data_IF_077248941966
#
_entry.id   IF_077248941966
#
_cell.length_a   1.000
_cell.length_b   1.000
_cell.length_c   1.000
_cell.angle_alpha   90.00
_cell.angle_beta   90.00
_cell.angle_gamma   90.00
#
_symmetry.space_group_name_H-M   'P 1'
#
loop_
_entity.id
_entity.type
_entity.pdbx_description
1 polymer ?
#
# COMPACT_ATOMS: atom_id res chain seq x y z
N UNK A 1 36.50 -72.33 37.42
CA UNK A 1 36.82 -73.87 37.13
C UNK A 1 35.75 -74.31 36.62
N UNK A 2 35.60 -74.81 35.10
CA UNK A 2 34.71 -76.21 34.16
C UNK A 2 32.93 -75.73 34.73
N UNK A 3 32.31 -76.10 33.52
CA UNK A 3 32.66 -76.17 31.66
C UNK A 3 31.10 -76.06 31.51
N UNK A 4 31.69 -75.88 29.74
CA UNK A 4 30.34 -75.68 29.14
C UNK A 4 29.86 -77.13 28.93
N UNK A 5 28.14 -77.57 28.69
CA UNK A 5 27.85 -78.45 28.50
C UNK A 5 26.76 -78.22 27.23
N UNK A 6 27.26 -79.05 26.12
CA UNK A 6 26.70 -78.93 24.54
C UNK A 6 25.67 -80.61 24.64
N UNK A 7 24.51 -80.47 23.87
CA UNK A 7 24.38 -81.53 23.00
C UNK A 7 23.02 -80.94 22.10
N UNK A 8 22.22 -81.45 21.10
CA UNK A 8 21.97 -81.91 20.00
C UNK A 8 21.54 -81.78 18.87
N UNK A 9 22.12 -81.12 17.40
CA UNK A 9 22.54 -81.98 16.53
C UNK A 9 21.25 -82.92 15.86
N UNK A 10 20.79 -82.77 14.71
CA UNK A 10 20.67 -83.63 13.62
C UNK A 10 20.02 -83.03 12.05
N UNK A 11 20.52 -82.45 11.13
CA UNK A 11 20.77 -82.53 10.06
C UNK A 11 19.68 -83.65 9.37
N UNK A 12 19.95 -82.49 8.29
CA UNK A 12 19.81 -83.32 6.66
C UNK A 12 19.85 -82.16 5.55
N UNK A 13 20.87 -81.92 4.90
CA UNK A 13 21.11 -81.63 2.97
C UNK A 13 20.96 -82.60 2.45
N UNK A 14 20.91 -82.69 1.13
CA UNK A 14 20.27 -81.52 0.01
C UNK A 14 19.56 -81.75 -1.46
N UNK A 15 19.34 -81.17 -1.67
CA UNK A 15 18.76 -81.89 -3.35
C UNK A 15 18.95 -80.28 -4.21
N UNK A 16 19.85 -80.36 -5.68
CA UNK A 16 20.26 -79.56 -6.34
C UNK A 16 18.69 -79.23 -7.41
N UNK A 17 19.52 -77.43 -7.84
CA UNK A 17 19.27 -77.18 -9.24
C UNK A 17 17.33 -77.29 -9.79
N UNK A 18 16.85 -76.34 -10.28
CA UNK A 18 16.72 -75.92 -11.40
C UNK A 18 15.82 -74.52 -11.46
N UNK A 19 16.47 -73.57 -12.56
CA UNK A 19 15.50 -72.93 -12.89
C UNK A 19 13.69 -72.15 -12.45
N UNK A 20 13.58 -71.11 -12.00
CA UNK A 20 12.39 -69.90 -12.55
C UNK A 20 13.41 -68.64 -11.84
N UNK A 21 13.20 -67.66 -12.88
CA UNK A 21 13.71 -66.52 -12.93
C UNK A 21 13.08 -65.51 -11.60
N UNK A 22 13.12 -65.58 -10.58
CA UNK A 22 12.29 -63.84 -9.85
C UNK A 22 12.86 -63.01 -10.34
N UNK A 23 11.89 -62.42 -11.38
CA UNK A 23 11.93 -61.08 -11.85
C UNK A 23 11.91 -60.45 -10.19
N UNK A 24 13.05 -59.56 -9.72
CA UNK A 24 13.16 -58.41 -9.23
C UNK A 24 12.40 -57.17 -9.37
N UNK A 25 11.39 -56.94 -8.60
CA UNK A 25 10.39 -56.01 -8.73
C UNK A 25 11.45 -54.79 -8.82
N UNK A 26 11.24 -53.89 -10.23
CA UNK A 26 11.95 -52.84 -10.40
C UNK A 26 11.27 -51.50 -10.22
N UNK A 27 10.23 -51.61 -8.88
CA UNK A 27 9.60 -50.45 -8.27
C UNK A 27 10.03 -49.77 -7.38
N UNK A 28 11.21 -49.95 -6.92
CA UNK A 28 11.81 -49.55 -5.74
C UNK A 28 12.48 -48.15 -6.32
N UNK A 29 13.28 -48.44 -7.39
CA UNK A 29 14.10 -47.49 -8.18
C UNK A 29 13.11 -46.28 -8.78
N UNK A 30 12.05 -46.40 -9.16
CA UNK A 30 11.06 -45.32 -10.05
C UNK A 30 10.39 -44.64 -8.52
N UNK A 31 9.99 -45.27 -7.74
CA UNK A 31 9.28 -44.37 -6.90
C UNK A 31 10.54 -44.01 -5.98
N UNK A 32 11.71 -43.82 -5.74
CA UNK A 32 12.65 -43.04 -5.36
C UNK A 32 13.12 -41.67 -6.14
N UNK A 33 13.35 -42.00 -7.80
CA UNK A 33 13.35 -41.11 -8.96
C UNK A 33 12.36 -40.16 -8.27
N UNK A 34 11.04 -40.33 -8.88
CA UNK A 34 9.75 -39.39 -8.73
C UNK A 34 9.89 -38.54 -6.88
N UNK A 35 9.97 -39.41 -6.03
CA UNK A 35 10.31 -38.07 -5.05
C UNK A 35 11.27 -37.19 -5.19
N UNK A 36 12.47 -37.59 -5.90
CA UNK A 36 13.78 -36.89 -5.89
C UNK A 36 13.29 -35.63 -6.92
N UNK A 37 12.26 -36.10 -8.04
CA UNK A 37 12.27 -34.99 -9.14
C UNK A 37 10.96 -34.28 -8.26
N UNK A 38 10.18 -34.66 -7.98
CA UNK A 38 9.22 -33.93 -6.88
C UNK A 38 9.85 -32.58 -6.05
N UNK A 39 11.05 -32.82 -5.10
CA UNK A 39 11.30 -32.03 -4.52
C UNK A 39 12.27 -31.18 -5.58
N UNK A 40 12.99 -31.57 -6.35
CA UNK A 40 13.75 -30.56 -6.78
C UNK A 40 12.43 -29.56 -7.88
N UNK A 41 11.73 -30.15 -8.25
CA UNK A 41 10.62 -28.69 -8.79
C UNK A 41 9.94 -28.16 -8.26
N UNK A 42 9.56 -28.54 -7.00
CA UNK A 42 9.00 -28.01 -5.61
C UNK A 42 9.68 -26.71 -5.06
N UNK A 43 11.37 -27.24 -4.95
CA UNK A 43 12.41 -25.90 -4.90
C UNK A 43 12.85 -25.52 -5.70
N UNK A 44 12.82 -25.74 -6.83
CA UNK A 44 13.31 -24.79 -8.10
C UNK A 44 11.91 -23.50 -8.64
N UNK A 45 10.39 -23.49 -8.32
CA UNK A 45 9.49 -23.08 -8.64
C UNK A 45 9.63 -22.21 -6.98
N UNK A 46 9.87 -22.21 -6.14
CA UNK A 46 9.67 -21.81 -4.77
C UNK A 46 10.67 -20.61 -4.90
N UNK A 47 12.17 -20.97 -5.22
CA UNK A 47 13.02 -20.25 -5.81
C UNK A 47 12.54 -18.88 -6.69
N UNK A 48 12.20 -19.86 -7.82
CA UNK A 48 11.18 -18.93 -9.25
C UNK A 48 10.87 -17.71 -8.61
N UNK A 49 9.58 -18.50 -7.58
CA UNK A 49 8.61 -17.82 -6.90
C UNK A 49 9.20 -16.23 -6.25
N UNK A 50 10.25 -16.86 -4.78
CA UNK A 50 10.84 -15.94 -4.18
C UNK A 50 11.70 -14.44 -4.88
N UNK A 51 12.36 -15.07 -6.47
CA UNK A 51 13.19 -14.45 -6.79
C UNK A 51 12.37 -13.21 -7.84
N UNK A 52 11.23 -13.96 -8.56
CA UNK A 52 10.07 -12.70 -8.68
C UNK A 52 9.16 -11.95 -7.92
N UNK A 53 9.33 -12.33 -6.94
CA UNK A 53 8.94 -11.22 -5.99
C UNK A 53 9.65 -10.46 -5.38
N UNK A 54 10.82 -10.49 -5.41
CA UNK A 54 12.13 -9.61 -4.76
C UNK A 54 11.93 -8.42 -6.18
N UNK A 55 11.78 -9.26 -7.35
CA UNK A 55 12.00 -8.42 -8.65
C UNK A 55 11.24 -7.49 -8.95
N UNK A 56 9.71 -7.28 -8.59
CA UNK A 56 8.37 -7.08 -8.45
C UNK A 56 8.53 -5.83 -8.70
N UNK A 57 9.00 -5.06 -7.37
CA UNK A 57 8.91 -3.75 -6.81
C UNK A 57 9.74 -3.00 -7.64
N UNK A 58 10.83 -3.23 -8.49
CA UNK A 58 11.82 -2.82 -9.30
C UNK A 58 11.32 -3.09 -11.00
N UNK A 59 10.39 -3.59 -10.87
CA UNK A 59 9.57 -3.48 -12.01
C UNK A 59 9.00 -2.06 -12.49
N UNK A 60 8.74 -1.68 -13.62
CA UNK A 60 8.25 -0.61 -14.19
C UNK A 60 6.69 -0.14 -13.99
N UNK A 61 6.47 1.20 -13.79
CA UNK A 61 5.40 1.23 -13.85
C UNK A 61 5.00 2.39 -14.98
N UNK A 62 3.92 2.57 -15.00
CA UNK A 62 3.21 3.78 -15.81
C UNK A 62 2.95 4.68 -14.84
N UNK A 63 3.47 6.30 -14.79
CA UNK A 63 2.70 7.52 -14.05
C UNK A 63 2.07 8.18 -14.93
N UNK A 64 1.05 8.87 -14.43
CA UNK A 64 0.26 9.65 -15.05
C UNK A 64 0.48 10.81 -14.39
N UNK A 65 0.95 12.00 -15.41
CA UNK A 65 1.71 13.05 -15.31
C UNK A 65 0.65 14.50 -15.25
N UNK A 66 0.16 15.04 -14.62
CA UNK A 66 -0.64 16.36 -14.90
C UNK A 66 0.36 17.61 -14.61
N UNK A 67 -0.25 18.73 -15.53
CA UNK A 67 0.12 19.63 -15.45
C UNK A 67 -0.91 20.72 -16.07
N UNK A 68 -0.45 21.81 -14.92
CA UNK A 68 -1.03 22.86 -15.05
C UNK A 68 -0.70 23.89 -16.16
N UNK A 69 -1.59 24.43 -16.77
CA UNK A 69 -0.99 25.32 -17.40
C UNK A 69 -2.04 26.73 -17.64
N UNK A 70 -1.36 27.78 -17.46
CA UNK A 70 -2.01 28.90 -17.60
C UNK A 70 -1.30 30.04 -18.48
N UNK A 71 -1.79 31.19 -19.29
CA UNK A 71 -3.33 31.24 -19.17
C UNK A 71 -4.01 29.78 -20.43
N UNK A 72 -5.41 29.89 -20.17
CA UNK A 72 -5.97 29.15 -20.62
C UNK A 72 -6.66 29.92 -21.47
N UNK A 73 -6.70 29.07 -22.95
CA UNK A 73 -7.18 29.72 -24.17
C UNK A 73 -7.49 31.45 -24.92
N UNK A 74 -5.89 32.08 -24.17
CA UNK A 74 -6.27 33.18 -23.80
C UNK A 74 -6.64 34.20 -22.53
N UNK A 75 -7.40 33.25 -22.21
CA UNK A 75 -7.98 33.92 -20.66
C UNK A 75 -7.42 33.90 -19.02
N UNK A 76 -6.96 35.13 -19.04
CA UNK A 76 -5.67 36.07 -17.81
C UNK A 76 -7.21 35.10 -16.40
N UNK A 77 -8.09 34.70 -16.58
CA UNK A 77 -8.90 34.41 -15.34
C UNK A 77 -7.98 33.64 -14.40
N UNK A 78 -8.41 33.44 -13.23
CA UNK A 78 -7.45 33.43 -12.27
C UNK A 78 -7.78 31.62 -11.90
N UNK A 79 -6.45 31.08 -11.89
CA UNK A 79 -7.61 28.91 -11.99
C UNK A 79 -7.14 28.71 -10.66
N UNK A 80 -8.05 28.20 -9.67
CA UNK A 80 -7.84 27.33 -8.52
C UNK A 80 -7.42 25.89 -8.51
N UNK A 81 -5.97 25.55 -8.16
CA UNK A 81 -5.44 24.16 -8.10
C UNK A 81 -5.08 23.88 -7.31
N UNK A 82 -5.61 23.83 -6.06
CA UNK A 82 -5.07 23.55 -4.77
C UNK A 82 -4.07 21.69 -5.01
N UNK A 83 -2.91 22.08 -4.68
CA UNK A 83 -1.66 20.86 -4.64
C UNK A 83 -2.11 19.81 -3.60
N UNK A 84 -2.48 18.70 -3.13
CA UNK A 84 -2.40 17.99 -2.33
C UNK A 84 -1.11 17.91 -1.50
N UNK A 85 -0.05 18.35 -2.21
CA UNK A 85 1.42 17.65 -1.55
C UNK A 85 1.93 19.59 -1.56
N UNK A 86 0.76 20.30 -1.37
CA UNK A 86 1.19 21.35 -1.44
C UNK A 86 2.11 22.09 -2.22
N UNK A 87 3.34 21.47 -2.55
CA UNK A 87 4.25 21.87 -3.91
C UNK A 87 4.33 21.42 -5.03
N UNK A 88 5.30 21.78 -6.11
CA UNK A 88 4.76 21.38 -7.72
C UNK A 88 5.99 19.95 -7.28
N UNK A 89 6.15 19.75 -8.69
CA UNK A 89 7.29 18.92 -8.35
C UNK A 89 8.36 19.58 -9.31
N UNK A 90 7.73 20.61 -10.19
CA UNK A 90 8.42 22.03 -11.17
C UNK A 90 7.47 22.96 -11.26
N UNK A 91 8.21 24.33 -11.02
CA UNK A 91 7.06 25.69 -11.56
C UNK A 91 8.37 26.30 -13.04
N UNK A 92 7.68 26.76 -13.65
CA UNK A 92 8.40 27.56 -14.90
C UNK A 92 7.11 29.05 -15.31
N UNK A 93 7.54 30.50 -15.13
CA UNK A 93 7.08 31.13 -15.80
C UNK A 93 7.32 31.58 -16.36
N UNK A 94 7.10 32.09 -17.66
CA UNK A 94 7.06 33.14 -18.96
C UNK A 94 6.40 34.02 -18.90
N UNK A 95 6.98 35.55 -17.64
CA UNK A 95 6.05 36.77 -18.70
C UNK A 95 7.09 37.87 -19.09
N UNK A 96 6.54 38.45 -19.98
CA UNK A 96 6.66 39.35 -20.63
C UNK A 96 7.05 40.56 -19.94
N UNK A 97 8.40 41.32 -19.87
CA UNK A 97 8.73 42.47 -19.34
C UNK A 97 7.51 43.63 -19.45
N UNK A 98 7.05 44.17 -20.61
CA UNK A 98 6.39 44.93 -21.09
C UNK A 98 5.12 44.96 -20.39
N UNK A 99 4.89 43.32 -19.65
CA UNK A 99 3.88 43.24 -18.83
C UNK A 99 3.98 44.10 -17.34
N UNK A 100 5.10 43.46 -16.83
CA UNK A 100 5.50 44.25 -15.73
C UNK A 100 5.73 46.33 -15.64
N UNK A 101 6.05 46.51 -16.74
CA UNK A 101 6.09 48.01 -16.85
C UNK A 101 4.83 47.99 -17.03
N UNK A 102 3.71 47.85 -18.00
CA UNK A 102 2.69 48.10 -18.11
C UNK A 102 1.54 48.28 -16.76
N UNK A 103 1.85 47.23 -15.95
CA UNK A 103 1.43 46.86 -14.61
C UNK A 103 1.51 47.50 -13.98
N UNK A 104 3.22 48.08 -13.65
CA UNK A 104 3.52 48.82 -12.30
C UNK A 104 3.13 50.24 -13.10
N UNK A 105 3.20 51.00 -14.12
CA UNK A 105 2.55 52.44 -14.12
C UNK A 105 1.28 52.55 -14.04
N UNK A 106 0.58 51.55 -13.95
CA UNK A 106 -0.97 51.91 -13.70
C UNK A 106 -1.66 51.54 -12.48
N UNK A 107 -0.80 51.12 -11.51
CA UNK A 107 -1.05 50.50 -9.90
C UNK A 107 -0.52 51.48 -9.22
N UNK A 108 -1.03 51.91 -8.52
CA UNK A 108 -0.70 53.04 -6.99
C UNK A 108 0.15 52.46 -6.03
N UNK A 109 -0.39 50.51 -6.02
CA UNK A 109 -0.05 49.94 -4.89
C UNK A 109 0.73 48.38 -5.45
N UNK A 110 1.29 47.86 -4.61
CA UNK A 110 2.07 46.90 -5.36
C UNK A 110 1.48 45.59 -5.88
N UNK A 111 1.52 44.84 -6.69
CA UNK A 111 0.43 44.12 -7.77
C UNK A 111 1.27 43.09 -8.33
N UNK A 112 0.89 41.99 -8.18
CA UNK A 112 1.11 40.65 -8.76
C UNK A 112 1.14 40.71 -9.92
N UNK A 113 2.32 39.92 -10.37
CA UNK A 113 1.68 39.32 -12.35
C UNK A 113 1.69 38.09 -11.66
N UNK A 114 1.96 37.33 -10.89
CA UNK A 114 1.96 35.92 -10.59
C UNK A 114 2.25 35.56 -9.04
N UNK A 115 1.05 35.14 -8.51
CA UNK A 115 1.19 34.59 -7.07
C UNK A 115 0.42 33.15 -7.38
N UNK A 116 1.22 32.29 -6.42
CA UNK A 116 0.85 30.88 -6.11
C UNK A 116 -0.49 30.50 -4.99
N UNK A 117 -0.88 31.81 -4.63
CA UNK A 117 -2.00 32.04 -3.41
C UNK A 117 -2.67 33.14 -3.89
N UNK A 118 -3.88 33.08 -3.39
CA UNK A 118 -4.88 34.46 -3.44
C UNK A 118 -4.38 35.97 -3.07
N UNK A 119 -4.49 36.46 -3.76
CA UNK A 119 -4.22 37.82 -2.97
C UNK A 119 -4.95 38.30 -2.19
N UNK A 120 -4.14 38.89 -0.82
CA UNK A 120 -4.36 39.20 0.52
C UNK A 120 -4.84 37.85 1.00
N UNK A 121 -4.40 37.18 1.15
CA UNK A 121 -3.95 36.17 2.24
C UNK A 121 -2.74 36.20 2.63
N UNK A 122 -3.27 36.22 4.19
CA UNK A 122 -2.14 36.41 4.93
C UNK A 122 -0.96 35.23 4.96
N UNK A 123 -1.85 34.53 5.35
CA UNK A 123 -1.07 33.02 5.54
C UNK A 123 -0.72 32.24 4.34
N UNK A 124 -1.15 32.80 2.96
CA UNK A 124 -0.78 32.43 1.35
C UNK A 124 0.36 33.07 1.43
N UNK A 125 0.56 34.99 2.09
CA UNK A 125 1.74 34.96 1.58
C UNK A 125 3.22 34.69 2.38
N UNK A 126 2.98 34.03 3.54
CA UNK A 126 4.28 33.13 4.11
C UNK A 126 4.55 31.71 3.30
N UNK A 127 3.54 31.32 3.05
CA UNK A 127 3.93 29.94 1.70
C UNK A 127 3.77 29.61 0.18
N UNK A 128 3.27 30.71 0.12
CA UNK A 128 3.59 30.93 -2.00
C UNK A 128 4.40 31.64 -2.48
N UNK A 129 4.48 31.45 -3.76
CA UNK A 129 5.25 32.51 -4.60
C UNK A 129 4.42 33.90 -5.03
N UNK A 130 4.85 35.29 -4.56
CA UNK A 130 4.91 36.31 -5.33
C UNK A 130 5.90 36.78 -6.20
N UNK A 131 5.25 37.13 -7.33
CA UNK A 131 5.97 38.00 -8.58
C UNK A 131 5.13 39.03 -8.79
N UNK A 132 5.53 40.29 -7.75
CA UNK A 132 5.08 41.80 -7.69
C UNK A 132 6.15 42.71 -8.27
N UNK A 133 5.59 44.03 -9.05
CA UNK A 133 6.06 45.05 -9.14
C UNK A 133 5.03 46.55 -8.27
N UNK A 134 6.21 47.19 -7.49
CA UNK A 134 6.13 48.08 -6.76
C UNK A 134 6.91 49.57 -7.16
N UNK A 135 6.48 50.72 -7.54
CA UNK A 135 7.60 51.81 -7.45
C UNK A 135 8.92 51.12 -8.56
N UNK A 136 8.56 50.75 -9.65
CA UNK A 136 9.27 50.79 -10.73
C UNK A 136 10.65 49.27 -10.12
N UNK A 137 10.07 48.17 -9.32
CA UNK A 137 10.78 47.45 -8.47
C UNK A 137 9.96 46.24 -8.84
N UNK A 138 11.03 44.90 -9.36
CA UNK A 138 10.26 43.77 -9.36
C UNK A 138 11.09 42.81 -8.51
N UNK A 139 9.68 42.33 -8.06
CA UNK A 139 10.52 41.32 -6.99
C UNK A 139 9.78 40.34 -6.66
N UNK A 140 10.64 39.00 -6.94
CA UNK A 140 10.32 37.48 -6.10
C UNK A 140 10.14 37.30 -4.87
N UNK A 141 8.70 37.16 -4.70
CA UNK A 141 8.93 36.78 -2.86
C UNK A 141 8.56 34.94 -3.20
N UNK A 142 9.39 34.18 -2.44
CA UNK A 142 8.51 32.86 -1.66
C UNK A 142 8.57 32.69 -0.50
N UNK A 143 7.58 31.60 0.01
CA UNK A 143 7.55 31.71 1.41
C UNK A 143 8.00 32.86 2.58
N UNK A 144 7.10 33.86 1.97
CA UNK A 144 7.35 35.09 2.74
C UNK A 144 9.22 35.97 2.50
N UNK A 145 10.07 35.22 2.11
CA UNK A 145 11.05 35.66 2.25
C UNK A 145 11.25 36.35 0.49
N UNK A 146 11.85 37.71 0.38
CA UNK A 146 12.23 38.35 -0.87
C UNK A 146 13.51 37.52 -1.30
N UNK A 147 13.54 36.80 -2.54
CA UNK A 147 14.50 36.25 -2.96
C UNK A 147 15.88 37.22 -3.79
N UNK A 148 15.11 37.70 -4.50
CA UNK A 148 15.95 38.71 -4.87
C UNK A 148 14.49 40.65 -5.74
N UNK A 149 15.50 41.62 -6.47
CA UNK A 149 14.86 41.85 -6.73
C UNK A 149 15.99 42.43 -8.34
N UNK A 150 15.16 43.24 -8.95
CA UNK A 150 15.77 44.22 -10.19
C UNK A 150 14.94 45.63 -10.41
N UNK A 151 15.54 46.45 -10.64
CA UNK A 151 14.51 47.93 -10.71
C UNK A 151 14.52 47.57 -12.51
N UNK A 152 12.91 48.22 -13.05
CA UNK A 152 12.60 47.77 -14.79
C UNK A 152 13.60 48.52 -15.39
N UNK A 153 13.66 49.90 -14.71
CA UNK A 153 14.72 50.65 -15.78
C UNK A 153 15.85 50.08 -15.76
N UNK A 154 16.55 49.06 -15.04
CA UNK A 154 17.98 48.35 -15.40
C UNK A 154 18.20 46.79 -16.36
N UNK A 155 16.65 47.17 -16.62
CA UNK A 155 15.88 45.99 -17.60
C UNK A 155 16.06 46.78 -19.20
N UNK A 156 17.56 45.64 -20.15
CA UNK A 156 17.68 46.70 -21.82
C UNK A 156 16.49 46.85 -22.31
N UNK A 157 16.28 47.96 -22.92
CA UNK A 157 15.12 48.23 -23.66
C UNK A 157 14.81 47.88 -24.95
N UNK A 158 15.07 46.56 -24.83
CA UNK A 158 14.29 45.17 -26.24
C UNK A 158 13.30 44.41 -25.65
N UNK A 159 12.40 45.68 -25.88
CA UNK A 159 10.79 45.40 -25.34
C UNK A 159 10.08 43.83 -26.11
N UNK A 160 10.32 44.50 -27.41
CA UNK A 160 9.72 43.20 -28.15
C UNK A 160 10.17 41.34 -28.03
N UNK A 161 11.32 41.56 -26.90
CA UNK A 161 11.95 40.34 -27.22
C UNK A 161 12.20 39.84 -25.00
N UNK A 162 12.19 40.68 -24.63
CA UNK A 162 12.00 40.52 -23.18
C UNK A 162 10.78 39.47 -22.87
N UNK A 163 11.31 38.94 -21.80
CA UNK A 163 10.74 37.84 -21.04
C UNK A 163 11.65 37.62 -19.35
N UNK A 164 10.35 37.55 -18.32
CA UNK A 164 10.50 37.36 -16.92
C UNK A 164 10.32 36.20 -17.46
N UNK A 165 11.73 35.06 -16.70
CA UNK A 165 11.75 33.45 -16.91
C UNK A 165 12.30 33.44 -15.06
N UNK A 166 10.84 32.46 -14.26
CA UNK A 166 10.81 31.60 -13.10
C UNK A 166 11.34 30.49 -13.81
N UNK A 167 12.02 29.88 -12.90
CA UNK A 167 12.30 28.45 -12.69
C UNK A 167 12.70 28.30 -11.39
N UNK A 168 11.53 27.44 -10.54
CA UNK A 168 11.45 26.83 -9.67
C UNK A 168 11.36 24.98 -9.63
N UNK A 169 12.07 23.93 -8.51
CA UNK A 169 12.54 22.86 -8.35
C UNK A 169 13.31 22.39 -7.63
N UNK A 170 13.27 20.96 -6.32
CA UNK A 170 13.82 20.77 -5.54
C UNK A 170 15.05 21.61 -5.40
N UNK A 171 15.88 21.66 -6.13
CA UNK A 171 17.49 21.96 -6.78
C UNK A 171 17.50 23.43 -5.96
N UNK A 172 16.48 24.12 -6.82
CA UNK A 172 16.77 25.49 -6.27
C UNK A 172 15.69 26.48 -7.30
N UNK A 173 15.56 27.26 -7.12
CA UNK A 173 14.64 28.86 -7.93
C UNK A 173 15.80 29.68 -8.19
N UNK A 174 15.33 30.26 -9.70
CA UNK A 174 16.23 31.20 -9.91
C UNK A 174 15.05 32.35 -11.24
N UNK A 175 15.30 33.62 -10.97
CA UNK A 175 14.67 34.67 -11.84
C UNK A 175 15.50 34.96 -12.89
N UNK A 176 15.08 35.49 -13.66
CA UNK A 176 15.59 36.75 -14.81
C UNK A 176 15.05 37.06 -15.96
N UNK A 177 15.22 38.50 -16.14
CA UNK A 177 14.39 39.40 -16.69
C UNK A 177 15.82 39.63 -17.76
N UNK A 178 15.14 39.07 -19.39
CA UNK A 178 16.26 39.18 -20.48
C UNK A 178 17.34 38.34 -19.71
N UNK A 179 18.41 38.96 -20.37
CA UNK A 179 19.85 38.67 -20.09
C UNK A 179 19.75 38.41 -18.70
N UNK A 180 19.36 39.39 -17.57
CA UNK A 180 19.82 39.75 -16.00
C UNK A 180 19.33 38.56 -15.58
N UNK A 181 20.08 38.41 -14.27
CA UNK A 181 19.73 37.21 -13.65
C UNK A 181 19.63 38.15 -12.19
N UNK A 182 18.37 38.67 -11.64
CA UNK A 182 18.45 38.36 -10.53
C UNK A 182 18.15 37.87 -9.32
N UNK A 183 17.57 36.69 -9.22
CA UNK A 183 17.68 35.39 -8.21
C UNK A 183 18.34 34.45 -8.84
N UNK A 184 18.93 33.73 -7.71
CA UNK A 184 19.47 32.25 -7.55
C UNK A 184 19.55 31.85 -6.56
N UNK A 185 18.69 30.89 -6.26
CA UNK A 185 18.69 30.21 -4.82
C UNK A 185 18.80 28.79 -5.01
N UNK A 186 19.94 27.97 -4.30
CA UNK A 186 20.46 26.41 -4.78
C UNK A 186 20.24 25.69 -3.51
N UNK A 187 18.76 26.45 -3.13
CA UNK A 187 18.02 25.12 -2.34
C UNK A 187 16.55 25.29 -2.27
N UNK A 188 15.84 24.50 -1.72
CA UNK A 188 14.78 23.93 -1.87
C UNK A 188 13.45 25.17 -1.57
N UNK A 189 13.51 26.22 -2.06
CA UNK A 189 12.64 27.43 -1.70
C UNK A 189 11.04 27.15 -2.67
N UNK A 190 10.55 25.97 -3.14
CA UNK A 190 9.10 25.93 -3.70
C UNK A 190 8.35 26.46 -3.20
N UNK A 191 6.99 27.44 -4.20
CA UNK A 191 6.05 27.92 -2.89
C UNK A 191 5.12 26.49 -2.83
N UNK A 192 4.23 26.80 -1.54
CA UNK A 192 2.90 26.43 -1.91
C UNK A 192 2.59 26.64 -3.10
N UNK A 193 1.32 26.20 -3.53
CA UNK A 193 0.17 26.20 -4.65
C UNK A 193 -1.16 25.94 -4.60
N UNK A 194 -1.69 27.02 -4.33
CA UNK A 194 -3.35 26.84 -4.59
C UNK A 194 -4.33 27.27 -5.53
N UNK A 195 -3.55 27.88 -6.66
CA UNK A 195 -3.62 27.93 -7.72
C UNK A 195 -3.06 29.09 -8.51
N UNK A 196 -3.25 29.41 -9.23
CA UNK A 196 -2.46 30.63 -10.17
C UNK A 196 -3.12 32.09 -10.31
N UNK A 197 -2.77 32.83 -9.66
CA UNK A 197 -3.74 34.44 -9.68
C UNK A 197 -2.55 35.38 -10.13
N UNK A 198 -2.81 36.54 -10.80
CA UNK A 198 -2.33 37.86 -11.69
C UNK A 198 -3.26 38.78 -11.48
N UNK A 199 -2.67 40.39 -11.05
CA UNK A 199 -3.04 41.10 -11.60
C UNK A 199 -3.15 42.07 -13.01
N UNK A 200 -2.65 40.90 -13.85
CA UNK A 200 -2.60 41.22 -15.40
C UNK A 200 -4.11 41.45 -15.91
N UNK A 201 -4.16 42.44 -17.16
CA UNK A 201 -5.83 42.39 -17.48
C UNK A 201 -5.00 42.88 -19.23
N UNK A 202 -5.95 41.38 -19.98
CA UNK A 202 -5.73 41.52 -21.46
C UNK A 202 -5.81 42.41 -22.24
N UNK A 203 -6.71 43.00 -21.87
CA UNK A 203 -6.98 44.24 -22.74
C UNK A 203 -6.47 45.66 -22.73
N UNK A 204 -5.08 45.47 -21.60
CA UNK A 204 -4.37 46.53 -20.41
C UNK A 204 -2.90 46.28 -20.69
N UNK A 205 -2.83 44.86 -20.57
CA UNK A 205 -1.46 44.68 -20.67
C UNK A 205 -0.63 43.58 -21.76
N UNK A 206 0.31 44.01 -22.02
CA UNK A 206 0.92 43.54 -23.24
C UNK A 206 1.48 41.65 -22.52
N UNK A 207 0.44 40.99 -22.42
CA UNK A 207 0.55 39.73 -22.31
C UNK A 207 0.74 38.29 -23.04
N UNK A 208 1.28 38.75 -24.70
CA UNK A 208 1.81 37.88 -25.66
C UNK A 208 3.19 37.36 -25.08
N UNK A 209 2.84 35.35 -25.22
CA UNK A 209 3.94 35.14 -24.83
C UNK A 209 3.82 34.54 -23.31
N UNK A 210 2.80 35.17 -22.48
CA UNK A 210 2.78 34.76 -21.06
C UNK A 210 2.12 33.40 -21.12
N UNK A 211 3.13 32.47 -20.12
CA UNK A 211 3.03 31.38 -19.85
C UNK A 211 3.80 30.76 -18.54
N UNK A 212 2.53 29.88 -17.76
CA UNK A 212 2.95 29.88 -16.63
C UNK A 212 2.63 27.89 -16.55
N UNK A 213 3.83 27.36 -16.19
CA UNK A 213 3.08 26.18 -16.28
C UNK A 213 4.29 25.43 -14.91
N UNK A 214 2.78 24.38 -14.41
CA UNK A 214 2.77 23.75 -12.96
C UNK A 214 3.34 22.03 -12.96
N UNK A 215 4.00 21.38 -12.86
CA UNK A 215 3.94 20.30 -12.94
C UNK A 215 3.53 20.05 -11.49
N UNK A 216 2.41 19.08 -11.43
CA UNK A 216 1.55 18.68 -10.07
C UNK A 216 2.73 17.55 -9.78
N UNK A 217 3.33 17.08 -8.42
CA UNK A 217 3.77 15.91 -8.01
C UNK A 217 2.63 14.87 -8.03
N UNK A 218 2.53 14.03 -8.71
CA UNK A 218 1.37 12.42 -8.88
C UNK A 218 2.61 11.41 -8.92
N UNK A 219 3.39 11.36 -8.20
CA UNK A 219 4.61 10.31 -7.84
C UNK A 219 3.67 8.93 -7.49
N UNK A 220 2.67 8.96 -6.82
CA UNK A 220 1.77 7.99 -6.37
C UNK A 220 0.86 7.46 -7.24
N UNK A 221 0.08 8.20 -8.69
CA UNK A 221 -1.01 7.63 -9.51
C UNK A 221 -0.21 7.14 -10.31
N UNK A 222 0.34 5.90 -10.27
CA UNK A 222 0.52 4.61 -11.42
C UNK A 222 0.02 3.44 -11.11
N UNK A 223 -0.28 3.14 -12.28
CA UNK A 223 -0.52 1.71 -12.94
C UNK A 223 0.45 0.55 -12.69
N UNK A 224 0.41 -0.36 -12.83
CA UNK A 224 1.47 -1.35 -13.09
C UNK A 224 1.82 -2.04 -14.43
N UNK A 225 2.71 -1.48 -15.11
CA UNK A 225 3.07 -2.02 -16.63
C UNK A 225 2.87 -3.61 -17.08
N UNK A 226 2.93 -3.56 -17.98
CA UNK A 226 2.20 -5.11 -18.34
C UNK A 226 3.16 -6.48 -17.82
N UNK A 227 4.90 -6.14 -18.06
CA UNK A 227 5.33 -6.53 -17.65
C UNK A 227 5.52 -7.00 -16.13
N UNK A 228 5.27 -5.79 -15.47
CA UNK A 228 5.13 -6.10 -13.78
C UNK A 228 4.28 -7.09 -13.54
N UNK A 229 2.72 -6.88 -14.19
CA UNK A 229 1.28 -7.77 -14.19
C UNK A 229 2.03 -9.26 -14.63
N UNK A 230 2.81 -9.28 -15.34
CA UNK A 230 3.10 -10.87 -16.08
C UNK A 230 3.96 -11.73 -14.42
N UNK A 231 5.13 -10.71 -14.33
CA UNK A 231 5.81 -11.55 -13.20
C UNK A 231 5.43 -11.35 -11.68
N UNK A 232 4.23 -10.61 -11.25
CA UNK A 232 3.11 -10.70 -10.06
C UNK A 232 2.02 -12.61 -10.57
N UNK A 233 2.09 -12.32 -11.63
CA UNK A 233 1.19 -13.05 -12.13
C UNK A 233 1.79 -14.66 -12.01
N UNK A 234 3.51 -14.61 -12.68
CA UNK A 234 4.19 -15.88 -12.84
C UNK A 234 4.58 -16.26 -11.05
N UNK A 235 5.02 -15.03 -10.40
CA UNK A 235 5.29 -15.28 -9.01
C UNK A 235 3.91 -16.20 -8.22
N UNK A 236 2.98 -15.74 -8.16
CA UNK A 236 1.93 -16.17 -7.89
C UNK A 236 2.00 -17.57 -7.73
N UNK A 237 1.99 -18.17 -9.17
CA UNK A 237 1.60 -19.18 -9.59
C UNK A 237 2.71 -20.25 -9.77
N UNK A 238 4.28 -19.79 -9.44
CA UNK A 238 5.45 -20.34 -8.67
C UNK A 238 4.96 -20.80 -7.43
N UNK A 239 4.66 -19.75 -6.79
CA UNK A 239 4.88 -20.09 -5.31
C UNK A 239 3.71 -21.52 -5.03
N UNK A 240 2.24 -21.10 -5.67
CA UNK A 240 0.98 -21.96 -5.56
C UNK A 240 1.67 -23.47 -6.17
N UNK A 241 2.29 -23.55 -7.42
CA UNK A 241 2.94 -25.04 -8.23
C UNK A 241 4.09 -25.51 -6.85
N UNK A 242 5.16 -24.43 -6.08
CA UNK A 242 5.50 -25.06 -5.21
C UNK A 242 4.88 -26.19 -3.79
N UNK A 243 3.71 -24.94 -3.39
CA UNK A 243 2.61 -25.61 -2.19
C UNK A 243 2.00 -26.91 -2.45
N UNK A 244 1.67 -26.99 -3.96
CA UNK A 244 1.40 -28.06 -4.42
C UNK A 244 1.92 -29.45 -4.09
N UNK A 245 3.13 -28.89 -4.83
CA UNK A 245 4.06 -30.02 -4.83
C UNK A 245 5.15 -30.40 -3.39
N UNK A 246 4.51 -29.71 -2.52
CA UNK A 246 5.13 -29.66 -1.05
C UNK A 246 3.73 -30.27 -0.45
N UNK A 247 2.75 -30.31 -0.32
CA UNK A 247 1.33 -31.04 -0.07
C UNK A 247 1.80 -32.52 -0.44
N UNK A 248 1.87 -32.64 -1.92
CA UNK A 248 2.07 -34.10 -2.67
C UNK A 248 3.03 -35.01 -1.45
N UNK A 249 4.78 -33.96 -1.60
CA UNK A 249 5.69 -34.84 -0.51
C UNK A 249 5.09 -35.00 1.01
N UNK A 250 4.36 -34.36 1.39
CA UNK A 250 3.94 -34.78 2.64
C UNK A 250 3.19 -35.78 2.80
N UNK A 251 2.33 -35.68 1.35
CA UNK A 251 1.47 -37.08 1.22
C UNK A 251 1.99 -38.15 1.51
N UNK A 252 3.40 -38.08 1.26
CA UNK A 252 4.07 -39.32 0.90
C UNK A 252 5.14 -39.26 2.06
N UNK A 253 5.75 -38.63 2.49
CA UNK A 253 6.59 -38.48 3.90
C UNK A 253 6.00 -38.39 5.33
N UNK A 254 5.24 -37.58 5.28
CA UNK A 254 3.85 -37.03 6.63
C UNK A 254 3.11 -38.10 6.84
N UNK A 255 3.02 -38.22 8.25
CA UNK A 255 1.89 -38.93 8.87
C UNK A 255 0.32 -38.81 8.19
N UNK A 256 -0.41 -39.58 8.10
CA UNK A 256 -1.68 -39.68 7.56
C UNK A 256 -2.21 -38.25 7.90
N UNK A 257 -2.93 -37.29 6.70
CA UNK A 257 -3.36 -36.17 7.42
C UNK A 257 -4.67 -36.30 7.85
N UNK A 258 -4.71 -35.90 9.37
CA UNK A 258 -5.91 -35.24 10.01
C UNK A 258 -7.29 -34.94 8.82
N UNK A 259 -8.28 -34.88 9.26
CA UNK A 259 -9.05 -33.61 8.53
C UNK A 259 -8.87 -32.17 8.25
N UNK A 260 -9.19 -31.89 7.03
CA UNK A 260 -8.96 -30.29 7.30
C UNK A 260 -9.88 -29.73 8.12
N UNK A 261 -10.90 -30.33 8.08
CA UNK A 261 -11.84 -29.59 9.94
C UNK A 261 -11.25 -30.65 10.58
N UNK A 262 -11.35 -30.65 12.11
CA UNK A 262 -11.54 -31.49 12.94
C UNK A 262 -13.43 -31.96 12.93
N UNK A 263 -13.06 -33.07 13.74
CA UNK A 263 -13.98 -33.94 13.84
C UNK A 263 -15.17 -33.20 14.97
N UNK A 264 -16.24 -32.42 14.18
CA UNK A 264 -16.78 -31.28 15.25
C UNK A 264 -17.44 -30.07 15.10
N UNK A 265 -16.29 -29.45 14.06
CA UNK A 265 -16.41 -28.34 13.61
C UNK A 265 -17.67 -27.68 13.02
N UNK A 266 -18.51 -28.31 12.38
CA UNK A 266 -19.73 -28.11 12.36
C UNK A 266 -20.84 -28.80 13.03
N UNK A 267 -20.52 -28.84 14.31
CA UNK A 267 -21.56 -28.89 15.47
C UNK A 267 -21.65 -27.67 16.46
N UNK A 268 -22.64 -26.69 16.16
CA UNK A 268 -22.77 -25.54 17.29
C UNK A 268 -22.67 -25.99 18.72
N UNK A 269 -22.08 -24.87 19.47
CA UNK A 269 -22.42 -24.80 21.10
C UNK A 269 -23.31 -24.20 21.14
N UNK A 270 -23.95 -23.72 22.42
CA UNK A 270 -24.62 -22.50 23.39
C UNK A 270 -23.39 -21.41 23.16
N UNK A 271 -22.01 -21.77 23.48
CA UNK A 271 -20.97 -20.95 23.55
C UNK A 271 -20.88 -19.90 22.29
N UNK A 272 -20.50 -20.66 21.12
CA UNK A 272 -20.68 -20.70 19.55
C UNK A 272 -21.41 -19.46 19.16
N UNK A 273 -23.29 -20.06 19.67
CA UNK A 273 -24.57 -19.42 19.63
C UNK A 273 -24.22 -18.07 20.45
N UNK A 274 -23.79 -17.92 21.39
CA UNK A 274 -23.84 -16.46 22.12
C UNK A 274 -22.93 -15.49 21.81
N UNK A 275 -21.68 -16.29 21.19
CA UNK A 275 -20.55 -15.39 20.56
C UNK A 275 -21.12 -14.88 19.42
N UNK A 276 -21.57 -15.66 18.62
CA UNK A 276 -22.10 -14.61 17.19
C UNK A 276 -23.40 -14.21 17.34
N UNK A 277 -24.22 -14.67 18.14
CA UNK A 277 -25.35 -13.44 18.42
C UNK A 277 -25.21 -12.25 19.22
N UNK A 278 -24.17 -12.06 20.24
CA UNK A 278 -23.56 -10.99 20.80
C UNK A 278 -23.06 -10.54 19.76
N UNK A 279 -22.05 -10.64 18.99
CA UNK A 279 -21.04 -9.76 17.44
C UNK A 279 -22.38 -9.38 16.76
N UNK A 280 -23.65 -10.23 16.44
CA UNK A 280 -24.17 -9.98 15.63
C UNK A 280 -24.95 -8.58 15.66
N UNK A 281 -25.39 -8.57 17.33
CA UNK A 281 -26.25 -7.78 18.18
C UNK A 281 -25.18 -6.41 17.77
N UNK A 282 -23.79 -6.62 18.44
CA UNK A 282 -22.84 -5.34 18.54
C UNK A 282 -22.81 -4.60 17.15
N UNK A 283 -22.88 -5.49 15.78
CA UNK A 283 -22.59 -4.89 15.00
C UNK A 283 -23.59 -3.69 14.47
N UNK A 284 -24.85 -3.93 15.12
CA UNK A 284 -25.51 -3.18 14.95
C UNK A 284 -25.83 -1.71 16.05
N UNK A 285 -25.78 -2.29 17.24
CA UNK A 285 -25.59 -1.28 18.69
C UNK A 285 -24.79 -0.92 18.98
N UNK A 286 -23.03 -1.60 18.40
CA UNK A 286 -22.09 -1.42 19.12
C UNK A 286 -21.59 -0.08 18.54
N UNK A 287 -20.33 0.70 19.41
CA UNK A 287 -19.79 1.63 19.37
C UNK A 287 -18.65 1.90 17.80
N UNK A 288 -18.77 2.36 17.19
CA UNK A 288 -17.93 2.93 15.96
C UNK A 288 -16.14 2.62 16.92
N UNK A 289 -15.29 2.39 16.07
CA UNK A 289 -13.81 2.69 16.75
C UNK A 289 -13.50 4.30 16.30
N UNK A 290 -12.12 5.08 16.54
CA UNK A 290 -11.90 6.03 16.99
C UNK A 290 -11.34 6.64 15.05
N UNK A 291 -10.97 5.59 14.46
CA UNK A 291 -10.56 5.71 13.08
C UNK A 291 -11.61 5.19 12.32
N UNK A 292 -12.64 4.75 12.45
CA UNK A 292 -13.79 3.97 11.19
C UNK A 292 -14.22 5.43 10.29
N UNK A 293 -13.96 6.62 10.83
CA UNK A 293 -14.46 7.14 9.63
C UNK A 293 -13.25 8.49 9.04
N UNK A 294 -12.21 8.03 9.28
CA UNK A 294 -10.79 8.50 9.09
C UNK A 294 -10.38 7.70 7.45
N UNK A 295 -10.39 5.93 8.39
CA UNK A 295 -10.33 5.17 7.39
C UNK A 295 -11.70 5.16 6.01
N UNK A 296 -12.83 5.43 6.46
CA UNK A 296 -13.82 5.38 5.69
C UNK A 296 -13.41 6.58 4.52
N UNK A 297 -12.96 7.73 4.57
CA UNK A 297 -12.86 8.65 4.02
C UNK A 297 -11.48 8.40 3.07
N UNK A 298 -10.61 7.64 3.39
CA UNK A 298 -9.51 7.23 2.51
C UNK A 298 -9.80 6.37 1.67
N UNK A 299 -10.28 5.12 1.80
CA UNK A 299 -11.23 4.00 0.90
C UNK A 299 -12.09 4.70 -0.13
N UNK A 300 -13.41 5.72 0.28
CA UNK A 300 -13.84 6.59 -0.16
C UNK A 300 -13.66 7.41 -1.58
N UNK A 301 -12.46 7.80 -1.03
CA UNK A 301 -11.52 8.86 -2.26
C UNK A 301 -10.38 8.35 -3.07
N UNK A 302 -10.51 6.48 -2.89
CA UNK A 302 -9.62 5.92 -3.96
C UNK A 302 -9.88 5.79 -5.53
N UNK A 303 -11.16 6.07 -5.53
CA UNK A 303 -11.94 6.07 -7.02
C UNK A 303 -11.19 7.08 -7.82
N UNK A 304 -11.42 8.89 -7.35
CA UNK A 304 -10.68 9.72 -7.58
C UNK A 304 -8.78 9.78 -7.92
N UNK A 305 -8.60 9.83 -6.58
CA UNK A 305 -7.01 9.60 -6.11
C UNK A 305 -6.25 8.19 -6.99
N UNK A 306 -6.69 7.23 -7.29
CA UNK A 306 -6.04 6.06 -8.19
C UNK A 306 -5.20 5.48 -6.84
N UNK A 307 -5.02 6.02 -5.92
CA UNK A 307 -4.18 5.22 -5.05
C UNK A 307 -4.87 5.21 -3.31
N UNK A 308 -4.95 4.59 -2.48
CA UNK A 308 -4.92 4.26 -1.21
C UNK A 308 -4.42 5.70 -0.26
N UNK A 309 -4.53 6.84 -0.51
CA UNK A 309 -3.44 8.12 0.19
C UNK A 309 -4.49 8.00 2.07
N UNK A 310 -3.25 8.10 2.31
CA UNK A 310 -3.34 9.07 4.03
C UNK A 310 -4.42 10.55 3.93
N UNK A 311 -5.61 10.33 3.40
CA UNK A 311 -6.39 11.85 3.31
C UNK A 311 -6.58 12.72 4.14
N UNK A 312 -6.22 13.08 5.55
CA UNK A 312 -5.89 13.53 6.60
C UNK A 312 -4.58 14.04 6.74
N UNK A 313 -3.68 13.70 6.30
CA UNK A 313 -2.00 13.71 6.57
C UNK A 313 -0.78 13.32 5.76
N UNK A 314 0.68 14.14 6.14
CA UNK A 314 1.80 13.54 5.15
C UNK A 314 1.32 13.71 3.73
N UNK A 315 1.17 14.82 3.43
CA UNK A 315 0.57 15.12 1.20
C UNK A 315 0.04 13.78 0.89
N UNK A 316 -0.98 13.41 1.88
CA UNK A 316 -1.38 12.09 0.94
C UNK A 316 -0.52 10.88 0.66
N UNK A 317 0.33 10.99 1.47
CA UNK A 317 1.13 9.60 1.04
C UNK A 317 0.69 8.20 0.86
N UNK A 318 0.80 7.34 0.46
CA UNK A 318 -0.01 6.14 0.29
C UNK A 318 0.65 5.38 1.95
N UNK A 319 -0.81 4.56 2.39
CA UNK A 319 -0.54 3.63 3.16
C UNK A 319 -0.05 2.63 3.12
N UNK A 320 1.02 2.38 1.87
CA UNK A 320 1.90 1.26 1.55
C UNK A 320 3.20 1.26 2.59
N UNK A 321 3.56 0.00 3.01
CA UNK A 321 2.73 -1.40 2.67
C UNK A 321 1.65 -1.80 3.47
N UNK A 322 1.05 -1.34 3.87
CA UNK A 322 -0.34 -1.61 4.71
C UNK A 322 -1.36 -1.87 4.48
N UNK A 323 -1.51 -1.12 2.98
CA UNK A 323 -2.98 -0.24 2.30
C UNK A 323 -3.57 -1.90 1.91
N UNK A 324 -3.33 -2.92 2.16
CA UNK A 324 -3.97 -3.62 0.74
C UNK A 324 -5.81 -4.66 1.69
N UNK A 325 -5.85 -4.42 3.19
CA UNK A 325 -6.85 -4.77 3.38
C UNK A 325 -7.69 -3.64 2.96
N UNK A 326 -7.63 -2.12 2.82
CA UNK A 326 -8.07 -1.11 2.57
C UNK A 326 -8.53 -1.21 1.01
N UNK A 327 -7.99 -1.57 0.34
CA UNK A 327 -8.00 -2.12 -1.39
C UNK A 327 -9.59 -2.68 -1.30
N UNK A 328 -9.65 -3.94 -0.30
CA UNK A 328 -10.68 -5.14 -0.09
C UNK A 328 -11.82 -4.50 0.16
N UNK A 329 -11.89 -3.41 1.24
CA UNK A 329 -12.96 -2.67 1.89
C UNK A 329 -13.26 -1.24 0.69
N UNK A 330 -12.38 -0.70 -0.17
CA UNK A 330 -12.18 0.03 -1.04
C UNK A 330 -14.12 -0.49 -1.82
N UNK A 331 -13.49 -1.60 -2.57
CA UNK A 331 -14.18 -2.49 -2.90
C UNK A 331 -15.65 -2.83 -2.65
N UNK A 332 -15.22 -3.01 -0.96
CA UNK A 332 -16.82 -3.57 -0.01
C UNK A 332 -17.89 -2.13 -0.28
N UNK A 333 -17.19 -1.09 0.34
CA UNK A 333 -17.85 0.39 0.24
C UNK A 333 -18.72 0.56 -0.91
N UNK A 334 -17.97 0.08 -2.44
CA UNK A 334 -19.33 0.55 -3.53
C UNK A 334 -20.58 0.19 -3.03
N UNK A 335 -21.06 -1.15 -2.42
CA UNK A 335 -22.10 -1.36 -2.47
C UNK A 335 -22.72 -0.74 -1.56
N UNK A 336 -22.38 -0.47 0.01
CA UNK A 336 -23.19 0.40 0.90
C UNK A 336 -21.55 1.05 2.02
N UNK A 337 -22.04 2.16 2.54
CA UNK A 337 -20.77 2.97 3.27
C UNK A 337 -21.82 2.99 4.24
N UNK A 338 -22.39 2.19 4.70
CA UNK A 338 -23.16 2.49 6.12
C UNK A 338 -22.71 1.61 7.23
N UNK A 339 -22.43 2.24 8.60
CA UNK A 339 -21.33 1.56 9.75
C UNK A 339 -21.77 -0.05 9.38
N UNK A 340 -23.18 -0.62 9.83
CA UNK A 340 -23.36 -2.23 10.21
C UNK A 340 -23.50 -3.06 8.91
N UNK A 341 -22.77 -2.13 7.49
CA UNK A 341 -22.52 -2.76 6.38
C UNK A 341 -21.05 -3.08 6.32
N UNK A 342 -20.14 -2.09 6.56
CA UNK A 342 -18.90 -2.06 6.88
C UNK A 342 -18.18 -2.47 7.82
N UNK A 343 -19.11 -2.83 8.92
CA UNK A 343 -18.61 -3.97 10.26
C UNK A 343 -18.80 -5.10 9.84
N UNK A 344 -19.41 -6.25 8.90
CA UNK A 344 -19.63 -7.32 8.84
C UNK A 344 -18.16 -8.04 8.12
N UNK A 345 -17.54 -7.49 7.79
CA UNK A 345 -16.02 -8.15 7.19
C UNK A 345 -15.14 -8.59 8.78
N UNK A 346 -15.52 -7.34 9.35
CA UNK A 346 -14.84 -7.36 11.23
C UNK A 346 -15.37 -8.46 12.13
N UNK A 347 -16.97 -8.36 11.61
CA UNK A 347 -17.67 -9.16 12.27
C UNK A 347 -17.47 -10.68 11.96
N UNK A 348 -17.17 -11.24 10.75
CA UNK A 348 -17.12 -12.36 10.19
C UNK A 348 -15.89 -12.96 10.86
N UNK A 349 -14.85 -11.95 10.67
CA UNK A 349 -13.50 -12.62 11.06
C UNK A 349 -13.37 -12.49 12.83
N UNK A 350 -13.98 -12.09 13.51
CA UNK A 350 -14.93 -12.41 15.06
C UNK A 350 -15.40 -13.58 15.08
N UNK A 351 -16.22 -14.21 14.13
CA UNK A 351 -17.09 -15.71 14.40
C UNK A 351 -15.74 -16.22 13.49
N UNK A 352 -14.93 -16.10 13.07
CA UNK A 352 -13.69 -16.91 12.36
C UNK A 352 -12.41 -17.31 13.61
N UNK A 353 -12.57 -16.07 14.10
CA UNK A 353 -11.50 -16.13 15.36
C UNK A 353 -11.80 -16.90 16.32
N UNK A 354 -13.14 -16.43 16.68
CA UNK A 354 -13.79 -17.81 17.79
C UNK A 354 -14.17 -19.00 17.50
N UNK A 355 -14.28 -19.29 16.27
CA UNK A 355 -14.72 -20.63 15.83
C UNK A 355 -12.72 -21.64 16.17
N UNK A 356 -11.90 -20.61 15.61
CA UNK A 356 -10.24 -21.00 15.70
C UNK A 356 -10.26 -21.42 16.73
N UNK A 357 -9.97 -20.26 17.93
CA UNK A 357 -10.08 -20.41 19.64
C UNK A 357 -10.79 -21.86 20.38
N UNK A 358 -12.26 -21.62 19.94
CA UNK A 358 -13.08 -22.59 20.36
C UNK A 358 -12.62 -24.20 20.25
N UNK A 359 -12.36 -24.55 18.70
CA UNK A 359 -12.25 -25.93 18.10
C UNK A 359 -10.42 -26.14 17.34
N UNK A 360 -9.55 -25.27 17.62
CA UNK A 360 -8.07 -25.56 17.28
C UNK A 360 -7.41 -25.26 18.36
N UNK A 361 -7.46 -24.16 19.48
CA UNK A 361 -6.64 -23.71 20.38
C UNK A 361 -6.81 -24.12 21.49
N UNK A 362 -8.04 -24.04 22.18
CA UNK A 362 -8.77 -24.54 23.55
C UNK A 362 -8.27 -25.99 23.70
N UNK A 363 -8.71 -27.05 22.64
CA UNK A 363 -8.38 -28.35 22.84
C UNK A 363 -6.90 -28.82 22.96
N UNK A 364 -5.85 -28.04 22.21
CA UNK A 364 -4.46 -28.43 22.36
C UNK A 364 -4.06 -27.59 23.40
N UNK A 365 -4.57 -26.93 24.23
CA UNK A 365 -4.25 -26.61 25.67
C UNK A 365 -4.35 -27.61 26.64
N UNK A 366 -5.10 -28.99 26.72
CA UNK A 366 -5.05 -29.76 27.53
C UNK A 366 -6.49 -30.56 28.19
N UNK A 367 -6.44 -31.58 28.29
CA UNK A 367 -6.95 -32.92 28.61
C UNK A 367 -8.45 -31.69 29.36
N UNK A 368 -7.77 -31.17 30.56
CA UNK A 368 -8.43 -30.46 31.39
C UNK A 368 -9.42 -28.99 31.01
N UNK A 369 -8.32 -28.48 30.37
CA UNK A 369 -8.50 -27.15 29.41
C UNK A 369 -10.20 -27.56 28.64
N UNK A 370 -9.83 -28.48 27.96
CA UNK A 370 -10.68 -29.19 26.91
C UNK A 370 -12.24 -29.63 27.29
N UNK A 371 -12.29 -30.13 28.63
CA UNK A 371 -14.04 -30.91 29.65
C UNK A 371 -14.03 -29.90 30.54
N UNK A 372 -13.11 -28.68 30.78
CA UNK A 372 -13.98 -27.74 31.61
C UNK A 372 -14.95 -26.68 30.97
N UNK A 373 -16.39 -26.98 31.09
CA UNK A 373 -16.95 -26.06 30.80
C UNK A 373 -16.68 -24.39 30.66
N UNK A 374 -16.44 -24.00 32.43
CA UNK A 374 -15.97 -23.28 32.86
C UNK A 374 -14.76 -22.33 32.17
N UNK A 375 -13.76 -23.19 31.85
CA UNK A 375 -12.49 -22.67 31.15
C UNK A 375 -12.68 -22.08 29.62
N UNK A 376 -14.15 -22.74 28.46
CA UNK A 376 -14.44 -22.25 27.60
C UNK A 376 -15.59 -20.71 27.81
N UNK A 377 -16.27 -20.82 28.56
CA UNK A 377 -17.11 -19.36 28.90
C UNK A 377 -16.11 -18.25 29.57
N UNK A 378 -15.08 -18.52 30.25
CA UNK A 378 -14.16 -18.14 30.22
C UNK A 378 -13.51 -17.14 29.10
N UNK A 379 -12.65 -18.39 28.38
CA UNK A 379 -12.37 -17.83 26.93
C UNK A 379 -13.10 -16.85 25.90
N UNK A 380 -14.74 -17.25 26.21
CA UNK A 380 -15.93 -16.80 25.59
C UNK A 380 -16.15 -15.64 25.99
N UNK A 381 -16.04 -14.90 27.51
CA UNK A 381 -16.42 -14.05 28.09
C UNK A 381 -14.83 -12.65 27.46
N UNK A 382 -13.40 -13.29 27.93
CA UNK A 382 -12.34 -12.56 27.30
C UNK A 382 -12.43 -12.22 25.99
N UNK A 383 -12.73 -13.50 25.42
CA UNK A 383 -12.47 -12.83 23.57
C UNK A 383 -13.80 -11.56 23.72
N UNK A 384 -14.85 -11.53 23.90
CA UNK A 384 -15.66 -10.44 23.61
C UNK A 384 -15.32 -9.33 24.53
N UNK A 385 -14.88 -9.34 25.70
CA UNK A 385 -14.64 -8.57 26.04
C UNK A 385 -13.52 -7.60 25.58
N UNK A 386 -12.42 -8.17 24.69
CA UNK A 386 -11.67 -7.35 23.84
C UNK A 386 -11.77 -7.59 22.35
N UNK A 387 -13.18 -7.74 22.11
CA UNK A 387 -13.27 -8.01 20.97
C UNK A 387 -14.51 -6.67 20.66
N UNK A 388 -15.42 -6.31 21.35
CA UNK A 388 -16.10 -5.70 21.33
C UNK A 388 -16.32 -4.54 21.21
N UNK A 389 -15.00 -3.65 22.03
CA UNK A 389 -14.56 -2.46 22.04
C UNK A 389 -13.40 -2.28 21.54
N UNK A 390 -12.78 -2.98 20.53
CA UNK A 390 -11.32 -2.53 19.79
C UNK A 390 -11.54 -3.18 18.34
N UNK A 391 -12.11 -4.08 18.01
CA UNK A 391 -12.38 -4.76 16.70
C UNK A 391 -13.99 -4.57 16.27
N UNK A 392 -14.48 -3.66 16.53
CA UNK A 392 -15.58 -3.12 16.11
C UNK A 392 -15.72 -2.01 14.78
N UNK A 393 -14.87 -2.38 13.82
CA UNK A 393 -14.75 -1.05 13.00
C UNK A 393 -13.89 -1.92 11.68
N UNK A 394 -13.45 -0.39 11.34
CA UNK A 394 -12.38 -0.75 10.11
C UNK A 394 -11.24 -0.75 10.11
N UNK A 395 -10.66 -0.32 11.08
CA UNK A 395 -9.21 -0.84 11.54
C UNK A 395 -8.72 -2.08 11.19
N UNK A 396 -7.28 -1.98 11.74
CA UNK A 396 -6.68 -3.32 10.79
C UNK A 396 -6.52 -4.96 12.32
N UNK A 397 -6.85 -4.48 13.22
CA UNK A 397 -6.95 -5.10 14.35
C UNK A 397 -7.76 -6.36 13.87
N UNK A 398 -8.71 -6.88 13.65
CA UNK A 398 -9.21 -7.85 12.94
C UNK A 398 -8.58 -8.71 12.14
N UNK A 399 -7.88 -8.02 11.59
CA UNK A 399 -7.01 -8.83 10.32
C UNK A 399 -5.93 -9.43 11.13
N UNK A 400 -5.15 -9.10 11.79
CA UNK A 400 -4.07 -9.12 12.86
C UNK A 400 -4.42 -10.35 13.58
N UNK A 401 -6.17 -9.76 14.46
CA UNK A 401 -6.19 -11.32 15.25
C UNK A 401 -6.65 -12.62 14.64
N UNK A 402 -7.12 -12.04 13.55
CA UNK A 402 -7.48 -13.70 12.87
C UNK A 402 -6.10 -14.17 12.30
N UNK A 403 -5.28 -13.19 11.54
CA UNK A 403 -4.19 -13.51 10.49
C UNK A 403 -3.26 -14.22 12.19
N UNK A 404 -2.74 -13.68 12.86
CA UNK A 404 -2.49 -14.32 14.73
C UNK A 404 -2.64 -15.65 14.51
N UNK A 405 -4.33 -16.15 14.86
CA UNK A 405 -5.29 -16.79 15.18
C UNK A 405 -4.60 -18.41 14.51
N UNK A 406 -4.63 -17.73 12.67
CA UNK A 406 -4.17 -19.22 12.02
C UNK A 406 -3.01 -19.19 11.79
N UNK A 407 -1.89 -18.31 11.87
CA UNK A 407 -0.58 -18.48 11.79
C UNK A 407 0.02 -19.65 12.91
N UNK A 408 -0.65 -19.48 14.30
CA UNK A 408 -0.70 -20.29 15.62
C UNK A 408 -0.60 -21.45 14.94
N UNK A 409 -2.55 -21.55 14.64
CA UNK A 409 -2.94 -23.31 14.41
C UNK A 409 -2.42 -24.07 13.37
N UNK A 410 -1.75 -22.76 12.35
CA UNK A 410 -0.70 -23.87 11.19
C UNK A 410 0.62 -24.11 12.12
N UNK A 411 0.98 -23.88 12.50
CA UNK A 411 2.45 -23.76 13.00
C UNK A 411 2.15 -25.29 14.44
N UNK A 412 0.95 -25.52 14.58
CA UNK A 412 0.58 -26.27 15.72
C UNK A 412 0.23 -27.30 14.88
N UNK A 413 -0.33 -27.44 13.91
CA UNK A 413 -0.99 -28.49 13.25
C UNK A 413 0.11 -29.27 12.56
N UNK A 414 1.58 -28.05 11.80
CA UNK A 414 3.01 -28.93 11.09
C UNK A 414 3.45 -29.75 12.28
N UNK A 415 3.53 -29.05 13.74
CA UNK A 415 4.33 -29.89 14.92
C UNK A 415 3.52 -31.43 14.77
N UNK A 416 2.33 -31.16 15.14
CA UNK A 416 1.53 -32.40 15.33
C UNK A 416 1.79 -33.30 14.19
N UNK A 417 1.47 -33.44 12.64
CA UNK A 417 1.43 -33.83 11.79
C UNK A 417 3.08 -34.21 11.03
N UNK A 418 3.91 -33.25 11.29
CA UNK A 418 4.88 -33.81 11.16
C UNK A 418 4.83 -33.03 9.30
N UNK A 419 4.50 -32.32 9.20
CA UNK A 419 4.41 -31.56 7.77
C UNK A 419 4.67 -30.34 7.29
N UNK A 420 5.37 -30.03 6.67
CA UNK A 420 5.48 -28.42 6.21
C UNK A 420 4.94 -27.59 5.67
N UNK A 421 3.74 -28.17 4.72
CA UNK A 421 2.49 -27.42 4.15
C UNK A 421 2.26 -26.39 5.19
N UNK A 422 1.62 -26.56 6.15
CA UNK A 422 0.96 -26.22 7.39
C UNK A 422 1.84 -24.82 7.67
N UNK A 423 2.90 -25.22 7.85
CA UNK A 423 4.23 -24.04 8.43
C UNK A 423 4.53 -23.06 7.31
N UNK A 424 4.17 -23.24 5.99
CA UNK A 424 4.52 -22.46 4.73
C UNK A 424 3.41 -21.83 4.49
N UNK A 425 2.02 -22.14 5.01
CA UNK A 425 0.87 -21.60 4.65
C UNK A 425 0.76 -20.28 5.73
N UNK A 426 1.04 -20.44 7.39
CA UNK A 426 1.29 -19.79 8.55
C UNK A 426 2.57 -18.75 8.57
#
# INVERSE_FOLDING_TARGET
MLTSGHIEISRRRPNTGDDATEATPDGGNKGNRGIRLLRFAAALFGLLGALLAVAVPLLPVIQDTTVITWPRSGDLAPVNAPLVTYQPQNMTAAIPCAAAVSLDARSPQPASLLATTPPGSTEGAAVGMVLQVDAGKLTLISRGQALGNILLSAIPPAPRQCMIQISSDARGTTASAGPTRFVKVNQDVRPQVTGIYSALVEQRDPVRGLAVRITADTRFQSVPHPIKLGAIAAAVLAVLISLILMHRLDGRIGRRAPRVLPSGWWRPTGRDATVIAVLAVWVVIGGITSDDGYILTMIRTRAEMGYIGNYYRWFNAPEAPFSWPYELYALWSQISTVPPWLRLPSAAMGGVSWLLISREVLPRLGREVRRSAAAGWAAAAVFLAFWLPYNNGLRLEPVVAIGSLLALCGVERAVATRRVLPLALA
#
